data_IF_396002281470
#
_entry.id   IF_396002281470
#
_cell.length_a   1.000
_cell.length_b   1.000
_cell.length_c   1.000
_cell.angle_alpha   90.00
_cell.angle_beta   90.00
_cell.angle_gamma   90.00
#
_symmetry.space_group_name_H-M   'P 1'
#
loop_
_entity.id
_entity.type
_entity.pdbx_description
1 polymer ?
#
# COMPACT_ATOMS: atom_id res chain seq x y z
N UNK A 1 72.33 -17.44 -9.76
CA UNK A 1 71.57 -16.75 -9.00
C UNK A 1 70.18 -16.52 -9.52
N UNK A 2 69.43 -16.87 -8.88
CA UNK A 2 67.62 -16.56 -9.72
C UNK A 2 67.54 -15.16 -8.59
N UNK A 3 66.58 -14.38 -9.56
CA UNK A 3 66.30 -13.03 -9.40
C UNK A 3 64.78 -13.15 -8.51
N UNK A 4 64.88 -12.67 -7.18
CA UNK A 4 63.56 -12.58 -6.49
C UNK A 4 62.94 -11.92 -7.36
N UNK A 5 61.38 -12.22 -7.44
CA UNK A 5 60.12 -10.90 -8.10
C UNK A 5 59.24 -11.14 -6.73
N UNK A 6 59.70 -9.29 -6.16
CA UNK A 6 58.73 -9.10 -5.23
C UNK A 6 56.70 -9.12 -6.25
N UNK A 7 56.06 -9.79 -5.45
CA UNK A 7 54.57 -9.36 -5.80
C UNK A 7 54.31 -7.81 -5.17
N UNK A 8 52.91 -8.00 -6.72
CA UNK A 8 52.33 -6.13 -6.41
C UNK A 8 52.05 -6.49 -4.91
N UNK A 9 51.98 -4.80 -4.45
CA UNK A 9 50.98 -4.73 -3.16
C UNK A 9 49.46 -4.49 -3.79
N UNK A 10 49.07 -5.85 -3.56
CA UNK A 10 47.18 -5.90 -3.17
C UNK A 10 46.79 -4.42 -2.76
N UNK A 11 46.62 -2.76 -3.04
CA UNK A 11 45.97 -2.25 -2.91
C UNK A 11 44.24 -2.33 -2.89
N UNK A 12 43.71 -3.17 -2.30
CA UNK A 12 42.55 -3.55 -2.21
C UNK A 12 41.71 -2.52 -1.66
N UNK A 13 40.94 -1.33 -2.31
CA UNK A 13 40.60 -0.18 -2.10
C UNK A 13 38.87 -0.94 -1.65
N UNK A 14 39.28 -1.77 0.13
CA UNK A 14 38.18 -1.69 0.95
C UNK A 14 37.69 -0.39 0.85
N UNK A 15 36.44 -0.13 0.25
CA UNK A 15 35.42 1.17 0.15
C UNK A 15 34.85 0.86 1.82
N UNK A 16 34.60 1.51 2.82
CA UNK A 16 34.27 0.93 3.97
C UNK A 16 32.95 1.05 3.58
N UNK A 17 32.15 -0.07 4.18
CA UNK A 17 31.21 -1.02 3.96
C UNK A 17 29.92 0.05 4.90
N UNK A 18 29.80 0.78 3.70
CA UNK A 18 28.96 1.91 4.10
C UNK A 18 27.43 1.32 5.09
N UNK A 19 26.94 1.33 5.86
CA UNK A 19 26.06 1.21 6.70
C UNK A 19 25.11 0.81 6.02
N UNK A 20 23.74 0.19 5.85
CA UNK A 20 22.73 0.11 4.37
C UNK A 20 22.04 1.04 4.87
N UNK A 21 21.68 1.84 3.95
CA UNK A 21 20.32 3.16 3.45
C UNK A 21 19.68 2.77 4.29
N UNK A 22 19.35 3.07 5.49
CA UNK A 22 17.78 2.82 6.11
C UNK A 22 16.64 3.91 4.82
N UNK A 23 15.72 3.00 4.84
CA UNK A 23 14.08 3.30 4.21
C UNK A 23 14.06 4.81 4.72
N UNK A 24 13.76 6.00 4.40
CA UNK A 24 12.87 7.00 4.69
C UNK A 24 11.67 7.30 5.40
N UNK A 25 11.74 6.40 6.69
CA UNK A 25 9.90 6.56 7.01
C UNK A 25 9.41 8.09 7.46
N UNK A 26 10.22 9.09 7.25
CA UNK A 26 9.96 10.50 8.05
C UNK A 26 8.35 10.52 7.62
N UNK A 27 8.47 10.63 5.96
CA UNK A 27 7.03 10.64 5.59
C UNK A 27 6.03 10.12 6.15
N UNK A 28 6.17 8.57 6.96
CA UNK A 28 4.61 8.21 7.12
C UNK A 28 4.77 8.35 8.65
N UNK A 29 5.79 8.81 9.20
CA UNK A 29 5.75 9.07 10.57
C UNK A 29 4.75 10.78 10.98
N UNK A 30 5.64 11.72 9.39
CA UNK A 30 4.62 12.52 10.09
C UNK A 30 3.28 12.58 9.56
N UNK A 31 3.02 11.76 8.83
CA UNK A 31 1.66 11.32 7.96
C UNK A 31 0.68 10.43 9.25
N UNK A 32 1.53 9.48 10.03
CA UNK A 32 0.39 8.68 10.93
C UNK A 32 0.36 9.99 12.44
N UNK A 33 1.40 10.49 12.55
CA UNK A 33 1.23 11.57 13.60
C UNK A 33 -0.50 12.49 13.05
N UNK A 34 -0.34 13.23 12.17
CA UNK A 34 -1.28 13.85 11.69
C UNK A 34 -3.00 13.23 11.49
N UNK A 35 -2.90 11.50 11.40
CA UNK A 35 -4.01 11.43 11.38
C UNK A 35 -4.33 10.50 12.26
N UNK A 36 -3.42 9.83 13.56
CA UNK A 36 -3.54 9.75 14.83
C UNK A 36 -3.94 11.51 15.65
N UNK A 37 -3.55 12.26 15.53
CA UNK A 37 -3.85 13.35 15.94
C UNK A 37 -5.34 13.72 15.61
N UNK A 38 -5.39 13.63 14.48
CA UNK A 38 -7.30 13.86 13.80
C UNK A 38 -8.30 13.00 14.59
N UNK A 39 -7.62 11.46 14.21
CA UNK A 39 -8.61 10.46 14.89
C UNK A 39 -8.43 10.69 16.19
N UNK A 40 -7.95 11.29 17.20
CA UNK A 40 -7.69 11.48 18.86
C UNK A 40 -8.77 12.77 18.77
N UNK A 41 -8.87 13.77 18.25
CA UNK A 41 -9.81 14.87 18.22
C UNK A 41 -11.06 14.88 18.05
N UNK A 42 -11.35 14.01 16.99
CA UNK A 42 -12.26 13.71 16.49
C UNK A 42 -13.35 12.73 17.60
N UNK A 43 -12.48 11.97 18.20
CA UNK A 43 -12.73 11.33 19.34
C UNK A 43 -13.42 11.99 20.62
N UNK A 44 -12.71 12.58 21.31
CA UNK A 44 -12.42 13.80 22.25
C UNK A 44 -13.65 14.87 21.45
N UNK A 45 -13.96 15.10 20.74
CA UNK A 45 -14.84 15.79 20.24
C UNK A 45 -16.29 15.40 20.36
N UNK A 46 -16.48 13.99 20.00
CA UNK A 46 -17.78 13.56 20.20
C UNK A 46 -18.08 12.99 21.60
N UNK A 47 -17.10 12.92 22.42
CA UNK A 47 -17.07 11.89 23.61
C UNK A 47 -17.79 12.83 24.83
N UNK A 48 -18.24 13.94 24.30
CA UNK A 48 -19.00 15.13 25.25
C UNK A 48 -20.40 15.24 24.48
N UNK A 49 -20.64 14.61 23.24
CA UNK A 49 -21.93 15.01 22.48
C UNK A 49 -22.11 13.38 22.03
N UNK A 50 -22.19 12.19 22.99
CA UNK A 50 -22.90 10.90 22.70
C UNK A 50 -23.17 10.70 24.19
N UNK A 51 -24.24 10.51 24.28
CA UNK A 51 -24.71 9.80 25.61
C UNK A 51 -24.00 8.36 26.32
N UNK A 52 -23.56 8.52 27.71
CA UNK A 52 -22.76 7.18 27.91
C UNK A 52 -23.39 5.88 27.85
N UNK A 53 -24.50 5.56 27.88
CA UNK A 53 -25.65 4.42 27.38
C UNK A 53 -26.09 4.47 26.17
N UNK A 54 -25.33 4.83 25.37
CA UNK A 54 -25.27 5.29 23.24
C UNK A 54 -24.91 3.64 22.86
N UNK A 55 -26.13 2.71 22.52
CA UNK A 55 -25.72 1.99 21.38
C UNK A 55 -25.47 2.32 20.01
N UNK A 56 -23.59 2.57 19.93
CA UNK A 56 -23.36 2.91 18.80
C UNK A 56 -22.98 1.52 17.53
N UNK A 57 -23.35 1.49 16.38
CA UNK A 57 -22.57 0.29 15.37
C UNK A 57 -21.36 0.67 15.39
N UNK A 58 -20.95 -0.44 15.63
CA UNK A 58 -19.49 -0.56 15.56
C UNK A 58 -19.04 -2.01 14.43
N UNK A 59 -19.93 -2.97 13.87
CA UNK A 59 -19.83 -3.65 12.96
C UNK A 59 -21.08 -4.04 11.99
N UNK A 60 -20.24 -4.04 10.81
CA UNK A 60 -21.46 -4.18 9.71
C UNK A 60 -21.00 -5.59 8.91
N UNK A 61 -22.31 -6.48 8.66
CA UNK A 61 -22.43 -7.54 7.38
C UNK A 61 -21.51 -7.15 6.23
N UNK A 62 -21.76 -8.43 5.14
CA UNK A 62 -21.61 -7.67 3.98
C UNK A 62 -22.08 -7.62 3.18
N UNK A 63 -23.42 -7.37 3.50
CA UNK A 63 -24.71 -6.45 3.43
C UNK A 63 -24.75 -5.05 3.29
N UNK A 64 -23.91 -5.07 4.22
CA UNK A 64 -23.79 -2.91 4.62
C UNK A 64 -24.50 -2.92 5.64
N UNK A 65 -25.75 -3.96 6.49
CA UNK A 65 -26.31 -3.63 7.09
C UNK A 65 -25.49 -3.76 8.61
N UNK A 66 -25.67 -3.24 9.73
CA UNK A 66 -25.58 -3.18 11.19
C UNK A 66 -25.59 -4.77 11.64
N UNK A 67 -25.19 -5.40 11.91
CA UNK A 67 -25.17 -6.45 12.77
C UNK A 67 -24.85 -6.72 14.29
N UNK A 68 -23.73 -5.47 14.72
CA UNK A 68 -23.37 -5.22 16.24
C UNK A 68 -23.15 -4.03 16.04
N UNK A 69 -23.66 -3.60 17.57
CA UNK A 69 -24.37 -2.49 18.73
C UNK A 69 -22.92 -2.28 19.34
N UNK A 70 -22.03 -1.51 19.75
CA UNK A 70 -21.07 -1.44 20.94
C UNK A 70 -21.65 -0.20 21.81
N UNK A 71 -20.80 0.08 22.44
CA UNK A 71 -20.83 1.12 23.50
C UNK A 71 -19.97 2.31 23.19
N UNK A 72 -20.30 3.62 24.21
CA UNK A 72 -19.55 5.07 23.39
C UNK A 72 -17.91 4.47 23.34
N UNK A 73 -17.47 4.31 24.64
CA UNK A 73 -16.11 4.22 24.26
C UNK A 73 -15.08 2.75 23.37
N UNK A 74 -16.38 1.87 23.21
CA UNK A 74 -15.60 0.65 21.97
C UNK A 74 -15.51 1.71 20.82
N UNK A 75 -16.87 2.51 19.99
CA UNK A 75 -16.73 3.36 19.26
C UNK A 75 -15.95 4.29 18.93
N UNK A 76 -15.43 4.73 20.08
CA UNK A 76 -14.51 6.18 19.88
C UNK A 76 -13.00 5.79 20.40
N UNK A 77 -13.03 4.48 20.51
CA UNK A 77 -11.41 4.07 20.95
C UNK A 77 -10.65 3.46 20.33
N UNK A 78 -11.75 2.74 19.57
CA UNK A 78 -11.09 0.93 18.99
C UNK A 78 -10.42 1.26 17.72
N UNK A 79 -10.69 1.99 16.75
CA UNK A 79 -10.45 2.25 15.73
C UNK A 79 -8.68 3.42 15.80
N UNK A 80 -9.04 4.50 16.68
CA UNK A 80 -7.73 5.18 16.83
C UNK A 80 -6.46 4.27 17.52
N UNK A 81 -6.61 3.41 18.52
CA UNK A 81 -5.94 2.10 19.01
C UNK A 81 -5.50 1.55 17.81
N UNK A 82 -6.03 1.10 16.97
CA UNK A 82 -5.97 0.01 15.70
C UNK A 82 -5.02 0.64 15.02
N UNK A 83 -4.92 2.15 14.35
CA UNK A 83 -4.40 2.98 13.52
C UNK A 83 -2.84 3.34 14.54
N UNK A 84 -2.92 3.50 15.81
CA UNK A 84 -1.66 3.78 16.67
C UNK A 84 -0.86 2.71 15.92
N UNK A 85 -1.43 0.78 16.38
CA UNK A 85 -0.82 -0.28 16.24
C UNK A 85 -0.30 -0.28 15.12
N UNK A 86 -0.76 0.05 13.90
CA UNK A 86 -0.45 -0.33 12.71
C UNK A 86 0.60 0.45 12.21
N UNK A 87 0.13 2.02 12.55
CA UNK A 87 1.06 3.07 12.62
C UNK A 87 2.85 2.51 12.93
N UNK A 88 2.61 1.79 14.19
CA UNK A 88 3.82 1.42 14.61
C UNK A 88 4.47 0.28 13.95
N UNK A 89 3.89 -0.49 13.87
CA UNK A 89 4.18 -1.52 12.82
C UNK A 89 4.71 -0.97 11.53
N UNK A 90 3.86 -0.40 10.46
CA UNK A 90 4.22 -0.08 9.47
C UNK A 90 5.56 0.88 9.42
N UNK A 91 5.76 2.05 10.92
CA UNK A 91 6.99 2.27 11.00
C UNK A 91 7.89 1.37 11.40
N UNK A 92 8.22 0.18 12.08
CA UNK A 92 9.11 -0.84 12.19
C UNK A 92 9.61 -1.65 11.37
N UNK A 93 8.44 -1.95 10.52
CA UNK A 93 8.66 -2.79 9.96
C UNK A 93 9.63 -2.82 8.64
N UNK A 94 10.08 -1.68 7.81
CA UNK A 94 10.83 -1.25 7.36
C UNK A 94 12.65 -1.69 7.77
N UNK A 95 12.37 -1.73 8.64
CA UNK A 95 13.49 -2.31 9.93
C UNK A 95 14.62 -3.51 9.97
N UNK A 96 12.82 -4.34 10.55
CA UNK A 96 13.31 -5.64 11.01
C UNK A 96 13.37 -6.91 9.70
N UNK A 97 12.69 -6.01 8.32
CA UNK A 97 12.53 -7.56 6.90
C UNK A 97 13.86 -7.48 6.78
N UNK A 98 14.26 -9.05 6.05
CA UNK A 98 15.16 -9.08 5.67
C UNK A 98 16.05 -8.35 4.42
N UNK A 99 14.72 -7.89 3.41
CA UNK A 99 15.30 -7.43 2.29
C UNK A 99 14.91 -6.00 2.45
N UNK A 100 15.65 -5.48 3.50
CA UNK A 100 15.37 -4.03 4.24
C UNK A 100 16.30 -2.87 3.25
N UNK A 101 17.44 -3.14 2.15
CA UNK A 101 18.03 -2.98 1.36
C UNK A 101 17.06 -2.31 -0.28
N UNK A 102 16.21 -3.32 -0.44
CA UNK A 102 15.64 -3.16 -1.50
C UNK A 102 14.46 -2.80 -1.65
N UNK A 103 13.82 -2.87 0.26
CA UNK A 103 12.70 -2.19 0.23
C UNK A 103 12.93 -1.00 0.23
N UNK A 104 14.44 -0.36 0.44
CA UNK A 104 14.74 1.21 0.75
C UNK A 104 14.26 2.08 -0.58
N UNK A 105 14.78 0.78 -1.39
CA UNK A 105 14.78 1.85 -2.99
C UNK A 105 12.95 2.23 -3.67
N UNK A 106 12.33 1.06 -2.54
CA UNK A 106 10.73 1.31 -2.58
C UNK A 106 10.21 2.68 -1.90
N UNK A 107 10.84 3.43 -1.11
CA UNK A 107 10.48 4.15 0.05
C UNK A 107 9.65 4.92 -0.25
N UNK A 108 9.14 5.86 -1.57
CA UNK A 108 8.46 6.69 -1.92
C UNK A 108 6.74 5.67 -2.01
N UNK A 109 6.51 4.41 -2.74
CA UNK A 109 5.83 3.56 -2.81
C UNK A 109 5.44 3.24 -1.27
N UNK A 110 6.24 2.82 -0.82
CA UNK A 110 6.02 2.41 0.49
C UNK A 110 5.37 3.31 1.53
N UNK A 111 5.74 4.10 1.84
CA UNK A 111 5.15 5.86 2.35
C UNK A 111 3.84 6.23 1.99
N UNK A 112 4.02 5.94 0.47
CA UNK A 112 2.17 6.08 -0.17
C UNK A 112 1.33 5.41 0.53
N UNK A 113 1.78 3.88 0.49
CA UNK A 113 0.51 3.03 1.07
C UNK A 113 0.60 2.87 2.13
N UNK A 114 1.89 3.04 2.63
CA UNK A 114 1.50 3.42 4.65
C UNK A 114 0.59 4.14 4.59
N UNK A 115 0.61 6.14 4.31
CA UNK A 115 0.20 6.68 4.62
C UNK A 115 -1.61 6.48 4.23
N UNK A 116 -1.99 5.91 2.83
CA UNK A 116 -2.92 5.87 2.47
C UNK A 116 -3.78 4.66 3.28
N UNK A 117 -3.26 3.22 4.05
CA UNK A 117 -4.05 2.66 4.85
C UNK A 117 -4.42 2.95 6.17
N UNK A 118 -3.46 3.94 6.62
CA UNK A 118 -3.97 5.00 8.21
C UNK A 118 -4.72 5.88 7.53
N UNK A 119 -4.72 6.47 6.20
CA UNK A 119 -5.85 7.65 5.90
C UNK A 119 -7.32 6.46 5.71
N UNK A 120 -7.14 5.60 5.45
CA UNK A 120 -8.35 4.43 5.17
C UNK A 120 -8.78 4.62 6.59
N UNK A 121 -8.47 4.20 7.29
CA UNK A 121 -8.94 3.58 8.95
C UNK A 121 -9.34 4.93 9.43
N UNK A 122 -8.75 6.48 8.82
CA UNK A 122 -8.74 7.28 10.02
C UNK A 122 -10.37 7.61 8.84
N UNK A 123 -10.52 7.73 7.75
CA UNK A 123 -11.89 8.24 6.90
C UNK A 123 -13.20 7.41 7.57
N UNK A 124 -13.02 5.69 7.88
CA UNK A 124 -13.86 5.21 8.33
C UNK A 124 -14.12 5.40 9.69
N UNK A 125 -13.24 5.95 10.47
CA UNK A 125 -13.46 5.79 11.90
C UNK A 125 -13.88 7.64 12.18
N UNK A 126 -13.72 8.92 11.47
CA UNK A 126 -14.11 10.01 10.96
C UNK A 126 -15.85 9.69 10.80
N UNK A 127 -16.23 8.77 9.60
CA UNK A 127 -17.68 8.63 9.02
C UNK A 127 -18.41 7.55 10.61
N UNK A 128 -18.04 6.75 10.97
CA UNK A 128 -18.60 6.30 12.18
C UNK A 128 -18.90 7.20 13.11
N UNK A 129 -17.94 8.03 13.50
CA UNK A 129 -18.27 8.85 14.52
C UNK A 129 -19.10 9.93 14.29
N UNK A 130 -19.06 10.81 13.17
CA UNK A 130 -20.22 11.48 12.50
C UNK A 130 -21.46 11.00 12.74
N UNK A 131 -21.65 9.21 12.16
CA UNK A 131 -22.62 9.01 12.35
C UNK A 131 -23.32 8.83 13.50
N UNK A 132 -22.28 8.76 14.88
CA UNK A 132 -22.77 8.55 16.07
C UNK A 132 -23.28 9.71 16.86
N UNK A 133 -22.91 10.83 16.13
CA UNK A 133 -23.14 11.78 16.72
C UNK A 133 -24.30 12.82 15.67
N UNK A 134 -24.20 12.21 14.72
CA UNK A 134 -25.45 13.18 14.19
C UNK A 134 -27.20 12.08 13.39
N UNK A 135 -26.61 10.90 13.43
CA UNK A 135 -27.65 10.15 13.52
C UNK A 135 -27.91 9.80 11.74
N UNK A 136 -27.61 10.30 10.50
CA UNK A 136 -27.45 10.29 9.63
C UNK A 136 -26.40 10.47 8.48
N UNK A 137 -25.18 9.61 8.64
CA UNK A 137 -24.07 9.46 7.79
C UNK A 137 -24.32 8.22 6.81
N UNK A 138 -24.34 8.34 5.30
CA UNK A 138 -24.51 6.72 4.72
C UNK A 138 -23.39 6.37 5.10
N UNK A 139 -22.64 5.60 6.18
CA UNK A 139 -21.38 5.25 6.40
C UNK A 139 -21.41 4.21 5.17
N UNK A 140 -21.72 3.29 4.49
CA UNK A 140 -21.72 2.44 3.68
C UNK A 140 -20.86 2.88 2.21
N UNK A 141 -21.67 4.34 1.93
CA UNK A 141 -21.27 5.28 0.61
C UNK A 141 -19.92 5.76 1.12
N UNK A 142 -19.53 6.27 2.26
CA UNK A 142 -18.31 7.12 3.01
C UNK A 142 -17.53 6.12 2.85
N UNK A 143 -17.48 5.04 3.19
CA UNK A 143 -16.74 3.53 3.02
C UNK A 143 -16.23 3.19 1.91
N UNK A 144 -17.07 2.91 1.08
CA UNK A 144 -16.71 2.39 -0.42
C UNK A 144 -16.47 3.68 -1.01
N UNK A 145 -16.29 4.85 -0.80
CA UNK A 145 -15.65 5.94 -1.37
C UNK A 145 -14.29 6.27 -0.89
N UNK A 146 -13.96 6.03 0.43
CA UNK A 146 -13.04 6.05 1.07
C UNK A 146 -11.97 4.77 0.52
N UNK A 147 -12.59 3.47 0.46
CA UNK A 147 -11.58 2.65 0.07
C UNK A 147 -11.75 2.97 -1.62
N UNK A 148 -12.66 3.16 -2.65
CA UNK A 148 -12.07 3.19 -3.56
C UNK A 148 -10.87 4.31 -3.89
N UNK A 149 -10.78 5.51 -3.14
CA UNK A 149 -9.85 6.18 -2.89
C UNK A 149 -8.29 6.08 -2.75
N UNK A 150 -8.53 4.83 -1.54
CA UNK A 150 -7.45 4.19 -0.89
C UNK A 150 -6.78 2.96 -2.24
N UNK A 151 -7.84 2.75 -3.05
CA UNK A 151 -7.57 1.79 -4.53
C UNK A 151 -6.79 2.50 -5.41
N UNK A 152 -7.20 3.87 -5.50
CA UNK A 152 -6.55 4.80 -6.30
C UNK A 152 -5.15 4.96 -5.82
N UNK A 153 -4.69 4.85 -4.63
CA UNK A 153 -3.73 4.84 -3.71
C UNK A 153 -2.53 4.21 -4.02
N UNK A 154 -3.20 3.11 -3.82
CA UNK A 154 -2.43 2.23 -4.61
C UNK A 154 -2.02 1.90 -5.91
N UNK A 155 -2.25 1.91 -6.79
CA UNK A 155 -2.46 2.30 -7.96
C UNK A 155 -1.56 3.46 -8.41
N UNK A 156 -1.27 4.84 -7.59
CA UNK A 156 -0.19 5.21 -7.96
C UNK A 156 1.36 5.06 -7.61
N UNK A 157 1.34 3.90 -6.42
CA UNK A 157 2.24 3.76 -5.49
C UNK A 157 3.06 2.41 -6.23
N UNK A 158 2.34 1.96 -6.83
CA UNK A 158 2.60 0.17 -7.88
C UNK A 158 3.61 0.86 -8.51
N UNK A 159 3.92 1.71 -9.50
CA UNK A 159 4.66 1.91 -10.88
C UNK A 159 6.11 2.32 -10.56
N UNK A 160 5.76 2.91 -8.86
CA UNK A 160 7.30 3.32 -7.99
C UNK A 160 8.24 2.34 -7.24
N UNK A 161 7.27 0.84 -6.96
CA UNK A 161 8.35 0.14 -6.33
C UNK A 161 9.28 -0.29 -7.25
N UNK A 162 10.02 -0.74 -6.41
CA UNK A 162 11.49 -1.85 -6.88
C UNK A 162 10.91 -2.82 -6.48
N UNK A 163 11.54 -3.98 -7.29
CA UNK A 163 11.38 -5.61 -6.74
C UNK A 163 11.82 -5.47 -5.19
N UNK A 164 11.04 -6.15 -4.55
CA UNK A 164 11.13 -6.20 -3.26
C UNK A 164 9.91 -7.47 -2.69
N UNK A 165 10.34 -8.28 -1.92
CA UNK A 165 9.84 -9.31 -0.96
C UNK A 165 8.59 -8.66 -0.42
N UNK A 166 7.85 -7.64 -0.06
CA UNK A 166 6.66 -7.29 0.66
C UNK A 166 6.04 -6.60 -0.04
N UNK A 167 6.01 -5.86 -1.13
CA UNK A 167 5.00 -5.07 -1.35
C UNK A 167 5.02 -5.38 -3.10
N UNK A 168 3.65 -5.39 -3.52
CA UNK A 168 3.37 -4.98 -4.77
C UNK A 168 3.06 -6.81 -5.48
N UNK A 169 3.10 -7.16 -6.96
CA UNK A 169 2.94 -7.89 -7.08
C UNK A 169 4.20 -9.39 -7.39
N UNK A 170 3.61 -10.04 -6.15
CA UNK A 170 5.48 -10.76 -6.24
C UNK A 170 5.04 -12.49 -6.72
N UNK A 171 5.17 -12.60 -7.67
CA UNK A 171 5.44 -13.68 -8.58
C UNK A 171 6.76 -14.36 -8.44
N UNK A 172 6.97 -15.59 -8.73
CA UNK A 172 8.35 -16.04 -8.89
C UNK A 172 9.32 -15.25 -10.07
N UNK A 173 8.14 -15.09 -11.15
CA UNK A 173 9.24 -14.55 -12.63
C UNK A 173 9.07 -12.84 -12.60
N UNK A 174 8.45 -11.99 -11.29
CA UNK A 174 8.40 -10.68 -11.35
C UNK A 174 9.34 -10.17 -10.46
N UNK A 175 9.83 -11.37 -9.78
CA UNK A 175 10.88 -11.08 -8.27
C UNK A 175 12.32 -11.47 -9.03
N UNK A 176 12.52 -12.48 -10.10
CA UNK A 176 13.31 -12.56 -11.02
C UNK A 176 13.89 -11.64 -12.27
N UNK A 177 12.88 -11.21 -12.76
CA UNK A 177 12.90 -10.27 -13.88
C UNK A 177 12.40 -9.02 -13.60
N UNK A 178 13.58 -7.72 -13.54
CA UNK A 178 13.23 -6.49 -13.20
C UNK A 178 12.23 -5.93 -14.76
N UNK A 179 12.61 -6.26 -15.81
CA UNK A 179 11.95 -5.98 -16.68
C UNK A 179 10.25 -6.32 -16.57
N UNK A 180 10.17 -7.70 -16.30
CA UNK A 180 8.64 -8.34 -15.97
C UNK A 180 8.14 -7.59 -14.65
N UNK A 181 8.90 -7.14 -13.85
CA UNK A 181 8.49 -5.96 -12.88
C UNK A 181 8.10 -4.71 -12.99
N UNK A 182 8.83 -4.10 -13.70
CA UNK A 182 8.47 -2.47 -14.12
C UNK A 182 7.14 -3.05 -15.23
N UNK A 183 7.02 -3.89 -15.95
CA UNK A 183 5.69 -3.87 -16.74
C UNK A 183 4.59 -4.28 -16.27
N UNK A 184 4.77 -4.96 -15.19
CA UNK A 184 3.53 -5.32 -14.75
C UNK A 184 2.80 -4.30 -13.55
N UNK A 185 3.69 -3.49 -13.01
CA UNK A 185 3.45 -2.37 -11.81
C UNK A 185 2.91 -1.27 -12.65
N UNK A 186 3.50 -1.12 -13.62
CA UNK A 186 3.03 0.12 -14.77
C UNK A 186 1.38 -0.34 -15.06
N UNK A 187 1.32 -1.48 -15.52
CA UNK A 187 0.17 -1.74 -15.96
C UNK A 187 -1.04 -1.85 -15.04
N UNK A 188 -0.64 -2.81 -13.54
CA UNK A 188 -1.48 -2.81 -12.45
C UNK A 188 -1.63 -1.58 -11.91
N UNK A 189 -0.27 -0.39 -11.55
CA UNK A 189 -0.56 1.05 -11.46
C UNK A 189 -1.99 1.64 -12.21
N UNK A 190 -1.89 1.82 -13.25
CA UNK A 190 -3.59 2.27 -14.65
C UNK A 190 -4.59 1.23 -14.00
N UNK A 191 -4.81 0.14 -13.54
CA UNK A 191 -5.69 -0.43 -13.38
C UNK A 191 -6.14 -0.54 -12.30
N UNK A 192 -5.40 -0.33 -11.14
CA UNK A 192 -5.91 -0.19 -9.55
C UNK A 192 -6.55 1.39 -9.54
N UNK A 193 -5.65 2.26 -10.42
CA UNK A 193 -6.24 3.70 -10.04
C UNK A 193 -7.20 3.91 -11.19
N UNK A 194 -7.70 3.14 -11.82
CA UNK A 194 -8.80 3.10 -13.09
C UNK A 194 -10.28 2.33 -12.02
N UNK A 195 -10.07 1.46 -11.53
CA UNK A 195 -10.87 0.37 -10.49
C UNK A 195 -11.08 1.75 -9.42
N UNK A 196 -10.39 2.05 -8.78
CA UNK A 196 -10.72 2.79 -7.52
C UNK A 196 -11.07 3.94 -7.59
N UNK A 197 -11.10 4.61 -8.73
CA UNK A 197 -11.65 5.80 -9.56
C UNK A 197 -13.18 5.62 -9.55
N UNK A 198 -13.60 4.30 -10.20
CA UNK A 198 -14.71 3.87 -10.60
C UNK A 198 -15.59 3.59 -9.21
N UNK A 199 -15.39 2.83 -8.46
CA UNK A 199 -15.37 2.32 -6.77
C UNK A 199 -15.62 4.04 -6.44
N UNK A 200 -14.94 4.90 -6.19
CA UNK A 200 -15.29 5.97 -5.60
C UNK A 200 -16.51 6.87 -6.65
N UNK A 201 -16.57 6.98 -7.32
CA UNK A 201 -18.03 7.59 -8.38
C UNK A 201 -19.23 6.89 -7.93
N UNK A 202 -18.88 5.21 -7.78
CA UNK A 202 -20.16 4.38 -7.62
C UNK A 202 -20.94 4.42 -6.39
N UNK A 203 -19.94 4.75 -5.48
CA UNK A 203 -20.26 4.91 -3.80
C UNK A 203 -21.57 6.15 -3.50
N UNK A 204 -20.97 6.55 -4.53
CA UNK A 204 -21.95 8.36 -4.82
C UNK A 204 -23.18 8.10 -5.24
N UNK A 205 -23.36 7.18 -6.73
CA UNK A 205 -24.67 7.03 -7.40
C UNK A 205 -25.03 5.49 -7.14
N UNK A 206 -24.29 4.64 -7.06
CA UNK A 206 -24.81 3.08 -7.14
C UNK A 206 -25.37 2.78 -5.45
N UNK A 207 -26.96 2.16 -5.97
CA UNK A 207 -27.75 1.67 -4.22
C UNK A 207 -26.39 0.83 -3.57
N UNK A 208 -26.41 1.23 -2.19
CA UNK A 208 -25.52 0.68 -1.03
C UNK A 208 -25.39 -1.21 -0.95
N UNK A 209 -26.32 -1.70 -1.14
CA UNK A 209 -25.77 -2.93 -1.15
C UNK A 209 -25.21 -3.72 -2.11
N UNK A 210 -25.02 -2.87 -3.52
CA UNK A 210 -23.79 -3.31 -4.09
C UNK A 210 -22.65 -2.94 -4.19
N UNK A 211 -22.26 -2.13 -3.22
CA UNK A 211 -20.82 -1.57 -2.95
C UNK A 211 -20.15 -2.42 -2.64
N UNK A 212 -20.02 -2.75 -1.79
CA UNK A 212 -19.47 -3.74 -0.91
C UNK A 212 -18.77 -4.95 -2.10
N UNK A 213 -19.71 -5.49 -2.45
CA UNK A 213 -20.11 -6.58 -3.60
C UNK A 213 -18.99 -5.91 -4.74
N UNK A 214 -19.26 -5.34 -5.30
CA UNK A 214 -18.91 -4.37 -6.43
C UNK A 214 -16.65 -3.96 -6.35
N UNK A 215 -16.80 -3.69 -4.97
CA UNK A 215 -15.62 -2.87 -4.27
C UNK A 215 -14.93 -4.09 -4.09
N UNK A 216 -15.07 -5.60 -3.57
CA UNK A 216 -14.61 -7.13 -3.66
C UNK A 216 -14.21 -7.34 -4.96
N UNK A 217 -15.44 -7.27 -5.74
CA UNK A 217 -15.05 -7.99 -7.24
C UNK A 217 -14.19 -6.93 -8.07
N UNK A 218 -14.28 -5.69 -7.80
CA UNK A 218 -12.95 -5.07 -8.47
C UNK A 218 -11.24 -5.17 -8.42
N UNK A 219 -11.73 -4.92 -6.79
CA UNK A 219 -10.05 -5.40 -6.21
C UNK A 219 -9.40 -6.30 -6.69
N UNK A 220 -10.39 -7.44 -6.65
CA UNK A 220 -10.06 -9.08 -6.71
C UNK A 220 -9.57 -9.18 -8.02
N UNK A 221 -10.63 -8.82 -8.87
CA UNK A 221 -10.47 -9.12 -10.40
C UNK A 221 -9.57 -7.88 -10.80
N UNK A 222 -9.27 -7.24 -10.34
CA UNK A 222 -7.84 -5.79 -10.47
C UNK A 222 -6.66 -7.08 -10.56
N UNK A 223 -6.44 -7.54 -9.08
CA UNK A 223 -5.22 -8.41 -8.79
C UNK A 223 -4.90 -9.33 -9.66
N UNK A 224 -6.03 -10.37 -9.80
CA UNK A 224 -5.71 -11.31 -10.59
C UNK A 224 -5.75 -11.20 -12.00
N UNK A 225 -6.16 -9.97 -12.27
CA UNK A 225 -6.10 -9.13 -13.76
C UNK A 225 -4.28 -8.98 -13.42
N UNK A 226 -3.49 -8.40 -12.63
CA UNK A 226 -2.43 -8.25 -12.36
C UNK A 226 -1.25 -9.10 -12.82
N UNK A 227 -2.11 -10.15 -12.09
CA UNK A 227 -1.14 -11.33 -11.94
C UNK A 227 -1.28 -12.37 -13.46
N UNK A 228 -2.08 -12.38 -13.98
CA UNK A 228 -2.46 -12.86 -15.35
C UNK A 228 -1.33 -11.98 -16.33
N UNK A 229 -1.80 -10.82 -16.16
CA UNK A 229 -0.28 -9.92 -16.72
C UNK A 229 0.79 -10.13 -16.88
N UNK A 230 0.96 -9.87 -15.41
CA UNK A 230 2.48 -10.76 -14.84
C UNK A 230 2.82 -11.89 -15.98
N UNK A 231 2.59 -12.99 -15.84
CA UNK A 231 2.81 -14.26 -16.44
C UNK A 231 2.57 -14.15 -18.26
N UNK A 232 1.99 -13.14 -18.70
CA UNK A 232 1.81 -13.11 -19.94
C UNK A 232 3.21 -12.40 -20.34
N UNK A 233 3.58 -10.82 -19.78
CA UNK A 233 4.65 -10.51 -19.90
C UNK A 233 6.11 -11.66 -20.03
N UNK A 234 6.56 -12.33 -18.77
CA UNK A 234 7.10 -13.32 -18.88
C UNK A 234 7.06 -14.25 -19.80
N UNK A 235 6.21 -14.91 -20.63
CA UNK A 235 6.31 -15.15 -21.54
C UNK A 235 6.32 -15.55 -22.68
N UNK A 236 6.24 -13.61 -22.93
CA UNK A 236 6.87 -12.76 -24.00
C UNK A 236 8.33 -13.39 -24.04
N UNK A 237 9.14 -12.93 -22.69
CA UNK A 237 10.14 -12.81 -22.96
C UNK A 237 11.14 -14.03 -23.24
N UNK A 238 10.25 -15.40 -22.89
CA UNK A 238 10.77 -16.60 -23.17
C UNK A 238 10.96 -17.05 -24.46
N UNK A 239 10.16 -16.46 -25.49
CA UNK A 239 10.05 -16.83 -26.73
C UNK A 239 11.04 -16.00 -27.78
N UNK A 240 11.43 -14.89 -27.21
CA UNK A 240 12.73 -13.74 -28.17
C UNK A 240 14.15 -15.06 -27.92
N UNK A 241 14.53 -15.05 -29.29
CA UNK A 241 15.97 -15.87 -29.09
C UNK A 241 16.60 -15.03 -28.21
N UNK A 242 18.17 -15.87 -28.25
CA UNK A 242 19.01 -15.00 -27.08
C UNK A 242 19.89 -14.31 -28.09
N UNK A 243 19.89 -14.51 -29.52
CA UNK A 243 20.66 -13.57 -30.56
C UNK A 243 20.06 -12.32 -30.94
N UNK A 244 18.50 -12.05 -30.84
CA UNK A 244 18.05 -10.84 -30.38
C UNK A 244 18.12 -9.88 -29.30
N UNK A 245 18.50 -10.37 -27.81
CA UNK A 245 18.83 -10.06 -26.54
C UNK A 245 20.30 -9.41 -26.28
N UNK A 246 20.85 -9.60 -27.70
CA UNK A 246 22.60 -8.65 -27.45
C UNK A 246 22.56 -7.68 -28.43
N UNK A 247 21.76 -7.53 -29.15
CA UNK A 247 21.88 -6.67 -30.53
C UNK A 247 21.61 -5.53 -30.30
N UNK A 248 21.47 -4.44 -28.63
CA UNK A 248 20.81 -3.05 -28.70
C UNK A 248 22.30 -2.57 -27.98
N UNK A 249 23.28 -3.31 -27.84
CA UNK A 249 24.32 -2.41 -27.16
C UNK A 249 25.52 -2.36 -27.70
N UNK A 250 25.74 -2.42 -29.13
CA UNK A 250 27.30 -2.69 -29.83
C UNK A 250 26.92 -2.18 -30.96
N UNK A 251 26.69 -0.86 -31.25
CA UNK A 251 27.46 0.08 -32.30
C UNK A 251 27.54 1.90 -31.64
N UNK A 252 28.85 1.61 -31.37
CA UNK A 252 30.47 2.67 -31.33
C UNK A 252 31.56 1.86 -30.54
N UNK A 253 32.53 2.54 -31.45
CA UNK A 253 33.16 2.95 -32.56
C UNK A 253 34.23 2.13 -33.80
N UNK A 254 33.95 2.52 -35.01
CA UNK A 254 34.85 2.50 -35.46
C UNK A 254 36.20 3.18 -35.90
#
# INVERSE_FOLDING_TARGET
MPGHRTPPADGGDRTPHSAPALMNTRPTAIGAGLLLACTAALSLWAWNRIPDDARIPVHWGASGKVDRLGGKSEALITLPVVILVLAAILLVLPRVVPERRRLADSARGYNTIAIGVLGLLTGIHAASVLGAVNGGVPLIRVVGAVLGLFTVVIGRALPVLRPNGIAGVRTPWTLADERCWVLTHRFGGRLFTAVGAILTVAALIVPEAILIPLALAGIVGASITAVIYSWRVRDAGTRTPPSERQGDGGTSDG
#
